data_IF_705427481030
#
_entry.id   IF_705427481030
#
_cell.length_a   1.000
_cell.length_b   1.000
_cell.length_c   1.000
_cell.angle_alpha   90.00
_cell.angle_beta   90.00
_cell.angle_gamma   90.00
#
_symmetry.space_group_name_H-M   'P 1'
#
loop_
_entity.id
_entity.type
_entity.pdbx_description
1 polymer ?
#
# COMPACT_ATOMS: atom_id res chain seq x y z
N UNK A 1 -26.58 -24.10 9.39
CA UNK A 1 -25.02 -24.44 9.20
C UNK A 1 -24.69 -23.58 10.07
N UNK A 2 -22.99 -23.99 10.53
CA UNK A 2 -22.24 -23.23 11.66
C UNK A 2 -21.08 -22.76 11.46
N UNK A 3 -20.42 -21.77 12.06
CA UNK A 3 -19.21 -21.11 11.68
C UNK A 3 -18.53 -21.35 13.36
N UNK A 4 -17.11 -22.07 13.15
CA UNK A 4 -16.42 -22.06 14.29
C UNK A 4 -15.38 -21.52 14.64
N UNK A 5 -15.30 -20.35 14.20
CA UNK A 5 -14.91 -19.16 15.06
C UNK A 5 -15.83 -18.60 16.01
N UNK A 6 -16.75 -19.25 16.37
CA UNK A 6 -17.85 -18.36 17.17
C UNK A 6 -17.61 -19.73 18.70
N UNK A 7 -17.70 -19.01 19.87
CA UNK A 7 -17.59 -19.61 20.72
C UNK A 7 -18.69 -20.75 21.03
N UNK A 8 -18.74 -21.78 21.88
CA UNK A 8 -19.60 -23.12 22.09
C UNK A 8 -20.89 -22.97 21.92
N UNK A 9 -22.06 -23.12 21.84
CA UNK A 9 -23.26 -23.29 22.75
C UNK A 9 -22.83 -24.19 24.24
N UNK A 10 -22.45 -23.80 25.09
CA UNK A 10 -22.33 -24.27 26.51
C UNK A 10 -22.73 -25.69 26.62
N UNK A 11 -23.83 -26.19 26.32
CA UNK A 11 -24.50 -27.24 26.39
C UNK A 11 -25.70 -27.52 25.30
N UNK A 12 -25.97 -28.67 24.73
CA UNK A 12 -27.21 -29.20 23.84
C UNK A 12 -28.37 -29.00 25.56
N UNK A 13 -29.47 -28.37 25.55
CA UNK A 13 -30.45 -28.56 26.18
C UNK A 13 -31.25 -30.12 26.28
N UNK A 14 -31.78 -30.53 27.37
CA UNK A 14 -31.95 -31.94 27.41
C UNK A 14 -33.00 -32.14 26.49
N UNK A 15 -33.89 -30.78 26.23
CA UNK A 15 -35.15 -30.85 24.54
C UNK A 15 -34.68 -30.75 23.79
N UNK A 16 -33.06 -30.75 23.40
CA UNK A 16 -32.74 -30.26 22.13
C UNK A 16 -33.43 -31.40 20.63
N UNK A 17 -34.22 -31.53 19.82
CA UNK A 17 -34.48 -31.59 18.69
C UNK A 17 -33.17 -32.84 18.28
N UNK A 18 -33.68 -34.01 17.48
CA UNK A 18 -32.37 -35.10 16.80
C UNK A 18 -31.50 -34.24 15.65
N UNK A 19 -32.22 -32.74 15.00
CA UNK A 19 -31.45 -32.32 14.13
C UNK A 19 -30.66 -31.53 14.97
N UNK A 20 -30.78 -30.66 16.02
CA UNK A 20 -29.94 -30.14 17.09
C UNK A 20 -28.84 -30.56 17.43
N UNK A 21 -28.81 -31.94 17.49
CA UNK A 21 -28.11 -32.84 18.26
C UNK A 21 -27.41 -33.29 17.16
N UNK A 22 -27.81 -34.07 15.92
CA UNK A 22 -26.87 -33.99 14.57
C UNK A 22 -26.27 -32.34 14.41
N UNK A 23 -26.36 -31.46 14.53
CA UNK A 23 -25.76 -30.10 14.20
C UNK A 23 -24.47 -30.33 14.95
N UNK A 24 -24.61 -30.15 16.35
CA UNK A 24 -24.05 -30.27 17.35
C UNK A 24 -22.79 -31.56 17.23
N UNK A 25 -23.20 -32.27 17.04
CA UNK A 25 -21.79 -33.68 16.75
C UNK A 25 -21.12 -33.43 15.79
N UNK A 26 -21.84 -32.71 14.51
CA UNK A 26 -20.97 -32.27 13.46
C UNK A 26 -20.03 -31.34 13.65
N UNK A 27 -20.58 -30.16 14.40
CA UNK A 27 -19.66 -28.93 14.74
C UNK A 27 -18.79 -29.51 16.09
N UNK A 28 -18.84 -30.55 16.13
CA UNK A 28 -17.13 -31.14 17.64
C UNK A 28 -16.46 -31.90 16.68
N UNK A 29 -17.57 -32.95 15.37
CA UNK A 29 -15.95 -33.12 15.24
C UNK A 29 -15.66 -32.30 13.66
N UNK A 30 -15.84 -31.31 13.57
CA UNK A 30 -15.60 -30.50 12.52
C UNK A 30 -13.98 -29.42 13.32
N UNK A 31 -14.53 -28.90 14.45
CA UNK A 31 -13.74 -28.26 15.51
C UNK A 31 -12.36 -29.31 15.77
N UNK A 32 -12.72 -30.56 15.75
CA UNK A 32 -11.49 -31.40 15.89
C UNK A 32 -10.87 -31.28 14.78
N UNK A 33 -11.33 -31.78 13.69
CA UNK A 33 -10.36 -31.49 12.17
C UNK A 33 -9.88 -30.04 12.36
N UNK A 34 -10.59 -29.31 12.45
CA UNK A 34 -9.88 -27.93 11.94
C UNK A 34 -9.03 -27.34 13.25
N UNK A 35 -9.07 -27.95 14.37
CA UNK A 35 -7.92 -27.64 15.87
C UNK A 35 -6.72 -28.75 14.93
N UNK A 36 -6.93 -30.15 14.78
CA UNK A 36 -5.75 -30.67 14.13
C UNK A 36 -4.74 -30.10 13.35
N UNK A 37 -5.10 -29.34 12.04
CA UNK A 37 -4.67 -28.86 11.15
C UNK A 37 -4.20 -27.97 11.87
N UNK A 38 -4.84 -26.80 12.18
CA UNK A 38 -4.34 -25.42 12.90
C UNK A 38 -3.12 -25.96 13.81
N UNK A 39 -3.16 -26.71 14.64
CA UNK A 39 -2.13 -27.15 15.22
C UNK A 39 -0.82 -27.96 14.49
N UNK A 40 -1.17 -28.54 13.83
CA UNK A 40 -0.47 -29.39 12.74
C UNK A 40 0.69 -28.69 11.60
N UNK A 41 -0.15 -26.98 11.47
CA UNK A 41 0.19 -26.08 10.59
C UNK A 41 1.53 -25.22 11.32
N UNK A 42 1.63 -25.32 12.93
CA UNK A 42 2.51 -24.63 13.77
C UNK A 42 3.98 -25.23 13.86
N UNK A 43 5.16 -24.53 14.63
CA UNK A 43 5.90 -24.88 15.01
C UNK A 43 5.83 -26.08 16.06
N UNK A 44 6.74 -27.05 16.38
CA UNK A 44 6.89 -27.17 17.82
C UNK A 44 6.55 -26.41 19.02
N UNK A 45 7.44 -25.62 19.14
CA UNK A 45 7.19 -24.83 19.98
C UNK A 45 6.21 -24.14 20.59
N UNK A 46 5.55 -23.35 18.98
CA UNK A 46 3.98 -22.77 19.23
C UNK A 46 2.96 -23.71 19.53
N UNK A 47 2.73 -24.95 18.63
CA UNK A 47 2.00 -25.40 18.85
C UNK A 47 1.95 -26.46 20.83
N UNK A 48 3.13 -26.44 21.21
CA UNK A 48 2.83 -26.98 22.72
C UNK A 48 2.23 -25.85 23.75
N UNK A 49 1.91 -24.47 23.26
CA UNK A 49 1.79 -23.29 23.76
C UNK A 49 0.00 -23.61 23.87
N UNK A 50 -1.19 -24.10 22.54
CA UNK A 50 -1.94 -24.20 22.57
C UNK A 50 -2.49 -25.48 22.20
N UNK A 51 -1.84 -26.32 22.79
CA UNK A 51 -2.28 -27.89 22.39
C UNK A 51 -3.23 -28.57 23.71
N UNK A 52 -3.39 -27.50 25.20
CA UNK A 52 -4.20 -27.65 25.94
C UNK A 52 -5.46 -26.59 25.63
N UNK A 53 -5.70 -25.70 24.62
CA UNK A 53 -6.88 -25.56 24.16
C UNK A 53 -8.00 -26.33 23.50
N UNK A 54 -9.16 -26.45 23.64
CA UNK A 54 -9.56 -27.41 23.20
C UNK A 54 -10.42 -27.25 22.15
N UNK A 55 -10.65 -25.95 21.83
CA UNK A 55 -11.70 -25.83 20.84
C UNK A 55 -10.69 -24.08 19.90
N UNK A 56 -11.44 -24.25 18.56
CA UNK A 56 -10.54 -23.26 17.44
C UNK A 56 -10.87 -22.04 17.92
N UNK A 57 -11.95 -21.55 18.49
CA UNK A 57 -12.07 -20.35 19.04
C UNK A 57 -10.95 -19.72 20.10
N UNK A 58 -11.02 -20.55 21.12
CA UNK A 58 -10.05 -20.44 22.09
C UNK A 58 -8.66 -20.29 21.62
N UNK A 59 -8.43 -20.93 20.85
CA UNK A 59 -7.14 -21.15 19.99
C UNK A 59 -7.00 -19.40 19.05
N UNK A 60 -8.07 -19.25 18.06
CA UNK A 60 -7.75 -17.90 17.47
C UNK A 60 -7.70 -16.76 18.30
N UNK A 61 -8.47 -16.99 19.34
CA UNK A 61 -9.00 -15.51 20.23
C UNK A 61 -7.09 -15.58 20.97
N UNK A 62 -6.85 -16.43 21.54
CA UNK A 62 -5.28 -16.65 21.95
C UNK A 62 -4.00 -16.53 20.78
N UNK A 63 -4.60 -16.23 20.04
CA UNK A 63 -3.27 -16.24 18.51
C UNK A 63 -3.40 -14.74 18.27
N UNK A 64 -4.57 -14.63 18.35
CA UNK A 64 -5.07 -12.52 18.23
C UNK A 64 -4.32 -12.24 19.13
N UNK A 65 -4.67 -12.01 20.80
CA UNK A 65 -4.10 -11.52 21.66
C UNK A 65 -2.31 -11.25 21.56
N UNK A 66 -1.75 -12.99 21.43
CA UNK A 66 -0.53 -12.77 21.30
C UNK A 66 0.34 -12.78 19.97
N UNK A 67 -0.60 -12.11 18.93
CA UNK A 67 -0.12 -12.25 17.63
C UNK A 67 -0.22 -11.67 16.71
N UNK A 68 -1.60 -10.61 17.58
CA UNK A 68 -1.73 -9.40 16.30
C UNK A 68 -1.50 -8.17 16.82
N UNK A 69 -0.71 -7.37 15.70
CA UNK A 69 0.08 -6.23 15.45
C UNK A 69 -0.97 -5.15 16.27
N UNK A 70 -1.10 -4.41 17.17
CA UNK A 70 -2.29 -3.62 18.01
C UNK A 70 -2.36 -2.97 16.01
N UNK A 71 -3.58 -2.42 16.24
CA UNK A 71 -3.83 -0.91 15.42
C UNK A 71 -3.16 0.15 15.59
N UNK A 72 -2.21 0.39 16.57
CA UNK A 72 -1.92 1.97 16.63
C UNK A 72 -0.37 1.59 16.03
N UNK A 73 0.16 0.26 16.39
CA UNK A 73 1.32 0.00 15.28
C UNK A 73 1.40 0.37 14.30
N UNK A 74 0.27 -0.43 13.11
CA UNK A 74 0.32 -0.34 12.11
C UNK A 74 -0.16 0.76 11.84
N UNK A 75 -0.79 1.22 12.46
CA UNK A 75 -0.80 3.04 12.04
C UNK A 75 -0.21 4.36 11.99
N UNK A 76 0.99 3.85 13.16
CA UNK A 76 2.00 4.58 13.50
C UNK A 76 3.44 4.43 12.33
N UNK A 77 3.02 3.07 11.77
CA UNK A 77 3.79 1.80 11.30
C UNK A 77 3.45 3.18 9.39
N UNK A 78 2.52 3.12 9.06
CA UNK A 78 1.56 3.50 7.83
C UNK A 78 1.72 5.18 7.67
N UNK A 79 2.03 6.04 8.93
CA UNK A 79 1.86 7.51 9.00
C UNK A 79 3.52 7.47 8.80
N UNK A 80 4.03 6.98 9.40
CA UNK A 80 5.76 6.85 9.22
C UNK A 80 6.41 6.53 7.46
N UNK A 81 5.89 6.06 6.79
CA UNK A 81 5.87 5.22 5.68
C UNK A 81 5.72 6.40 5.06
N UNK A 82 4.12 6.49 5.06
CA UNK A 82 3.80 8.31 4.42
C UNK A 82 4.55 9.72 4.60
N UNK A 83 4.82 9.91 5.12
CA UNK A 83 5.73 11.32 5.50
C UNK A 83 6.90 11.02 5.57
N UNK A 84 7.56 10.03 5.52
CA UNK A 84 8.80 9.76 5.13
C UNK A 84 8.98 9.18 3.81
N UNK A 85 7.97 9.01 2.91
CA UNK A 85 8.11 8.57 1.29
C UNK A 85 9.06 9.99 -0.04
N UNK A 86 10.13 9.88 -0.03
CA UNK A 86 10.48 10.83 -0.52
C UNK A 86 10.98 10.18 -2.05
N UNK A 87 10.65 10.86 -3.63
CA UNK A 87 11.10 10.42 -4.99
C UNK A 87 12.45 11.04 -5.23
N UNK A 88 13.20 9.74 -5.67
CA UNK A 88 14.69 10.36 -6.09
C UNK A 88 14.38 10.79 -7.38
N UNK A 89 15.44 12.32 -7.50
CA UNK A 89 15.72 12.87 -8.81
C UNK A 89 15.76 11.63 -10.05
N UNK A 90 14.95 12.14 -11.39
CA UNK A 90 14.97 11.24 -11.98
C UNK A 90 14.46 9.96 -12.54
N UNK A 91 13.68 9.72 -10.97
CA UNK A 91 12.70 8.50 -10.67
C UNK A 91 11.35 8.69 -12.18
N UNK A 92 10.67 7.51 -11.73
CA UNK A 92 9.41 8.02 -12.26
C UNK A 92 8.10 7.90 -11.39
N UNK A 93 7.79 9.19 -11.62
CA UNK A 93 6.29 9.96 -10.96
C UNK A 93 5.48 9.20 -10.59
N UNK A 94 5.46 8.43 -11.89
CA UNK A 94 3.70 7.23 -11.68
C UNK A 94 3.85 5.53 -10.67
N UNK A 95 5.38 5.44 -10.69
CA UNK A 95 5.61 4.41 -9.99
C UNK A 95 5.53 4.98 -8.24
N UNK A 96 5.71 6.25 -8.12
CA UNK A 96 5.62 7.15 -6.54
C UNK A 96 4.70 7.11 -6.31
N UNK A 97 3.30 7.55 -7.44
CA UNK A 97 2.07 8.20 -7.19
C UNK A 97 1.32 7.16 -6.51
N UNK A 98 2.03 5.33 -7.66
CA UNK A 98 1.07 4.36 -7.19
C UNK A 98 1.46 4.11 -5.59
N UNK A 99 2.58 4.05 -4.99
CA UNK A 99 3.26 3.94 -3.81
C UNK A 99 2.69 4.74 -3.00
N UNK A 100 2.36 6.42 -2.99
CA UNK A 100 1.83 7.04 -2.03
C UNK A 100 0.15 6.86 -2.30
N UNK A 101 -0.68 6.45 -3.45
CA UNK A 101 -2.13 6.26 -3.11
C UNK A 101 -2.21 4.78 -2.49
N UNK A 102 -1.40 3.71 -2.42
CA UNK A 102 -1.39 3.00 -1.31
C UNK A 102 -1.33 3.24 -0.17
N UNK A 103 -0.98 4.30 0.27
CA UNK A 103 -0.45 4.21 1.43
C UNK A 103 -1.66 5.72 2.32
N UNK A 104 -1.90 6.19 1.54
CA UNK A 104 -3.19 7.24 1.39
C UNK A 104 -4.46 6.12 1.88
N UNK A 105 -4.57 5.42 0.69
CA UNK A 105 -5.79 4.30 0.97
C UNK A 105 -5.57 3.41 2.37
N UNK A 106 -4.43 2.76 2.88
CA UNK A 106 -3.87 2.18 3.85
C UNK A 106 -4.22 3.34 5.36
N UNK A 107 -4.11 4.31 5.14
CA UNK A 107 -4.05 5.35 6.15
C UNK A 107 -5.97 6.03 6.89
N UNK A 108 -6.88 5.49 5.59
CA UNK A 108 -7.83 5.87 5.33
C UNK A 108 -8.82 4.60 6.10
N UNK A 109 -8.53 3.63 5.38
CA UNK A 109 -8.94 2.30 5.89
C UNK A 109 -8.35 2.30 7.76
N UNK A 110 -7.53 2.62 8.08
CA UNK A 110 -6.88 2.96 9.67
C UNK A 110 -7.21 3.91 10.09
N UNK A 111 -8.22 5.25 9.71
CA UNK A 111 -9.26 6.28 10.25
C UNK A 111 -8.27 6.67 10.97
N UNK A 112 -6.82 7.29 9.90
CA UNK A 112 -6.03 8.36 10.30
C UNK A 112 -6.30 9.34 10.62
N UNK A 113 -7.31 9.97 9.83
CA UNK A 113 -7.75 10.89 10.48
C UNK A 113 -7.28 12.51 9.98
N UNK A 114 -6.84 12.39 8.48
CA UNK A 114 -5.69 13.33 7.89
C UNK A 114 -6.81 13.29 7.04
N UNK A 115 -6.74 15.13 6.61
CA UNK A 115 -7.85 15.72 5.73
C UNK A 115 -6.90 15.49 4.22
N UNK A 116 -7.48 15.75 3.18
CA UNK A 116 -7.07 15.78 1.42
C UNK A 116 -5.96 16.55 1.36
N UNK A 117 -6.13 17.82 2.16
CA UNK A 117 -5.13 19.05 1.97
C UNK A 117 -3.45 18.36 2.60
N UNK A 118 -3.70 17.76 3.69
CA UNK A 118 -2.35 17.23 4.12
C UNK A 118 -1.91 16.06 3.32
N UNK A 119 -2.60 15.13 2.79
CA UNK A 119 -2.14 14.56 1.59
C UNK A 119 -1.50 15.03 0.49
N UNK A 120 -2.16 16.21 -0.34
CA UNK A 120 -1.39 16.62 -1.21
C UNK A 120 -0.16 17.41 -0.71
N UNK A 121 0.17 18.12 0.87
CA UNK A 121 0.85 18.94 1.07
C UNK A 121 2.03 17.55 1.49
N UNK A 122 2.02 16.56 1.88
CA UNK A 122 2.68 15.64 1.79
C UNK A 122 3.69 15.00 0.32
N UNK A 123 2.67 14.81 -0.55
CA UNK A 123 2.79 14.48 -1.73
C UNK A 123 3.61 15.27 -2.11
N UNK A 124 3.22 17.21 -2.64
CA UNK A 124 4.06 17.84 -3.01
C UNK A 124 5.71 18.05 -2.33
N UNK A 125 5.85 17.58 -0.94
CA UNK A 125 6.62 18.01 -0.18
C UNK A 125 7.62 16.42 -0.76
N UNK A 126 7.12 15.39 -1.10
CA UNK A 126 7.71 14.46 -1.40
C UNK A 126 8.78 14.03 -2.26
N UNK A 127 8.37 15.31 -3.81
CA UNK A 127 8.78 15.43 -4.62
C UNK A 127 10.16 15.79 -4.70
N UNK A 128 11.34 15.68 -6.19
CA UNK A 128 12.23 16.26 -5.76
C UNK A 128 12.33 17.68 -6.41
N UNK A 129 13.69 18.31 -6.48
CA UNK A 129 13.82 19.65 -6.71
C UNK A 129 13.14 20.28 -8.07
N UNK A 130 13.62 19.19 -9.46
CA UNK A 130 12.77 19.35 -10.38
C UNK A 130 11.97 19.65 -10.46
N UNK A 131 10.66 19.29 -9.39
CA UNK A 131 9.36 19.81 -9.88
C UNK A 131 8.88 21.27 -9.10
N UNK A 132 9.97 21.83 -8.61
CA UNK A 132 9.69 23.09 -7.60
C UNK A 132 8.82 24.18 -8.81
N UNK A 133 9.07 23.98 -10.30
CA UNK A 133 7.92 25.03 -11.28
C UNK A 133 6.93 24.24 -10.95
N UNK A 134 6.65 23.12 -10.72
CA UNK A 134 5.29 22.75 -10.88
C UNK A 134 4.51 22.71 -9.51
N UNK A 135 5.35 22.69 -8.33
CA UNK A 135 4.81 22.72 -6.96
C UNK A 135 4.66 24.76 -6.81
N UNK A 136 5.38 25.21 -7.07
CA UNK A 136 5.25 27.02 -7.00
C UNK A 136 3.52 27.13 -8.05
N UNK A 137 3.80 26.68 -8.93
CA UNK A 137 2.76 26.81 -9.99
C UNK A 137 0.93 26.43 -9.01
N UNK A 138 1.15 25.20 -8.56
CA UNK A 138 0.07 24.63 -7.86
C UNK A 138 -0.27 25.26 -6.60
N UNK A 139 0.71 25.76 -5.92
CA UNK A 139 0.62 26.97 -4.84
C UNK A 139 0.06 27.97 -5.32
N UNK A 140 0.20 28.56 -6.18
CA UNK A 140 -0.10 29.93 -6.52
C UNK A 140 -1.72 29.62 -6.98
N UNK A 141 -1.99 29.05 -8.35
CA UNK A 141 -3.26 28.76 -8.76
C UNK A 141 -3.91 27.65 -8.55
N UNK A 142 -3.96 26.33 -7.96
CA UNK A 142 -3.91 25.38 -7.55
C UNK A 142 -5.58 25.26 -7.10
N UNK A 143 -6.24 25.06 -7.96
CA UNK A 143 -7.57 24.52 -7.15
C UNK A 143 -7.93 23.21 -6.50
N UNK A 144 -9.00 23.12 -5.57
CA UNK A 144 -9.25 22.28 -5.06
C UNK A 144 -9.10 20.85 -5.82
N UNK A 145 -8.10 19.62 -5.91
CA UNK A 145 -7.97 18.62 -6.48
C UNK A 145 -7.76 17.15 -5.46
N UNK A 146 -8.41 16.32 -6.09
CA UNK A 146 -7.78 15.07 -5.40
C UNK A 146 -6.48 14.70 -5.68
N UNK A 147 -6.22 13.74 -4.96
CA UNK A 147 -4.93 12.82 -5.24
C UNK A 147 -4.96 12.84 -6.39
N UNK A 148 -6.14 11.69 -7.20
CA UNK A 148 -5.91 11.25 -8.41
C UNK A 148 -5.43 11.75 -9.56
N UNK A 149 -6.03 13.46 -9.18
CA UNK A 149 -5.55 14.52 -10.04
C UNK A 149 -4.48 15.27 -10.35
N UNK A 150 -4.47 15.45 -8.52
CA UNK A 150 -2.53 15.60 -8.93
C UNK A 150 -1.33 15.03 -8.99
N UNK A 151 -1.50 13.75 -9.09
CA UNK A 151 -0.92 12.37 -9.41
C UNK A 151 -0.71 12.75 -10.91
N UNK A 152 -1.87 12.80 -11.65
CA UNK A 152 -1.95 12.72 -13.10
C UNK A 152 -1.01 13.68 -13.98
N UNK A 153 -1.20 15.10 -13.06
CA UNK A 153 -0.69 16.40 -13.71
C UNK A 153 0.75 16.17 -13.28
N UNK A 154 1.09 15.72 -12.31
CA UNK A 154 2.95 15.00 -12.40
C UNK A 154 3.18 14.49 -13.28
N UNK A 155 2.53 13.42 -13.68
CA UNK A 155 3.05 12.36 -14.79
C UNK A 155 2.65 13.17 -16.27
N UNK A 156 1.80 14.14 -16.17
CA UNK A 156 2.13 15.38 -17.43
C UNK A 156 2.90 16.27 -17.22
N UNK A 157 3.59 16.23 -16.21
CA UNK A 157 4.32 17.57 -16.09
C UNK A 157 6.03 16.51 -16.67
N UNK A 158 6.38 15.53 -15.97
CA UNK A 158 7.30 14.71 -16.10
C UNK A 158 7.40 14.40 -17.77
N UNK A 159 6.27 13.53 -18.61
CA UNK A 159 6.21 13.87 -20.14
C UNK A 159 6.88 14.80 -20.74
N UNK A 160 6.26 16.08 -20.38
CA UNK A 160 6.68 17.29 -20.83
C UNK A 160 8.33 17.67 -20.65
N UNK A 161 8.81 17.84 -19.63
CA UNK A 161 9.80 18.19 -19.32
C UNK A 161 10.99 17.03 -20.20
N UNK A 162 10.69 15.63 -19.94
CA UNK A 162 11.82 14.91 -20.62
C UNK A 162 11.59 14.88 -22.15
N UNK A 163 10.94 15.36 -22.92
CA UNK A 163 10.43 15.67 -24.12
C UNK A 163 11.58 17.14 -24.52
N UNK A 164 11.77 18.18 -23.45
CA UNK A 164 12.57 19.20 -23.60
C UNK A 164 14.10 19.18 -23.63
N UNK A 165 14.97 17.95 -23.17
CA UNK A 165 16.16 18.25 -22.81
C UNK A 165 16.44 18.03 -24.68
N UNK A 166 17.45 18.91 -25.02
CA UNK A 166 17.93 19.36 -26.64
C UNK A 166 18.57 18.47 -27.16
N UNK A 167 18.36 17.57 -27.68
CA UNK A 167 19.34 16.80 -28.37
C UNK A 167 19.89 18.11 -29.80
N UNK A 168 20.64 18.77 -29.03
CA UNK A 168 22.14 19.93 -29.86
C UNK A 168 23.05 20.10 -28.37
N UNK A 169 24.68 19.97 -29.14
CA UNK A 169 24.43 20.65 -30.54
C UNK A 169 25.90 19.48 -31.06
N UNK A 170 25.63 18.62 -31.82
CA UNK A 170 27.55 18.31 -32.22
C UNK A 170 27.63 19.14 -33.72
N UNK A 171 28.17 19.90 -33.21
CA UNK A 171 28.68 21.25 -34.22
C UNK A 171 29.56 20.71 -34.94
N UNK A 172 29.19 19.71 -35.97
CA UNK A 172 29.58 19.59 -37.54
C UNK A 172 30.38 21.00 -38.36
N UNK A 173 31.77 21.77 -37.75
CA UNK A 173 32.02 22.50 -38.56
C UNK A 173 32.73 22.45 -40.21
N UNK A 174 31.67 22.70 -41.11
CA UNK A 174 31.55 22.37 -42.40
C UNK A 174 32.30 23.51 -42.85
N UNK A 175 33.62 23.59 -42.90
CA UNK A 175 34.52 24.73 -43.86
C UNK A 175 34.17 24.54 -45.15
N UNK A 176 33.53 25.51 -45.94
CA UNK A 176 33.63 25.72 -47.43
C UNK A 176 34.95 26.16 -47.70
N UNK A 177 34.92 25.31 -48.53
CA UNK A 177 36.36 26.13 -49.80
C UNK A 177 35.39 26.19 -50.88
N UNK A 178 35.17 28.04 -50.92
CA UNK A 178 35.31 28.57 -51.99
C UNK A 178 36.54 28.42 -53.22
N UNK A 179 35.96 27.69 -54.27
CA UNK A 179 36.99 28.15 -55.42
C UNK A 179 36.66 29.07 -56.28
N UNK A 180 37.84 29.99 -56.47
CA UNK A 180 38.09 30.96 -57.22
C UNK A 180 39.13 30.64 -58.17
N UNK A 181 38.48 30.70 -59.39
CA UNK A 181 39.16 30.74 -60.87
C UNK A 181 39.25 32.46 -61.69
N UNK A 182 40.44 33.17 -61.75
CA UNK A 182 40.61 33.45 -63.22
C UNK A 182 41.51 34.23 -62.52
N UNK A 183 42.93 34.07 -63.83
CA UNK A 183 43.55 35.47 -64.95
C UNK A 183 43.99 36.39 -64.50
N UNK A 184 45.58 36.53 -64.79
CA UNK A 184 46.24 37.86 -65.33
C UNK A 184 47.50 37.26 -65.07
N UNK A 185 48.47 36.85 -65.97
CA UNK A 185 49.84 37.85 -66.56
C UNK A 185 50.51 36.99 -67.31
#
# INVERSE_FOLDING_TARGET
>A
GYVLDKPLPTALPERSSPEERATFNKWLEDNRKVRSIILASMTNEIQKQYDRLEDVPSIMLRMKDVYAVPGRHIRYAATKAFFGTKMAEGSSVQSHGVKILSLVEKLEDLKAGLDNDTYIDVILQSLPPSYDPLIINYNMNGLEKSIHELINMLVQYETTTHKSEPAALVGEASTSKAKDKGARR
#
